data_IF_391567320894
#
_entry.id   IF_391567320894
#
_cell.length_a   1.000
_cell.length_b   1.000
_cell.length_c   1.000
_cell.angle_alpha   90.00
_cell.angle_beta   90.00
_cell.angle_gamma   90.00
#
_symmetry.space_group_name_H-M   'P 1'
#
loop_
_entity.id
_entity.type
_entity.pdbx_description
1 polymer ?
#
# COMPACT_ATOMS: atom_id res chain seq x y z
N UNK A 1 -11.68 -23.72 74.16
CA UNK A 1 -10.78 -23.90 73.41
C UNK A 1 -11.28 -23.96 71.97
N UNK A 2 -10.55 -22.70 71.33
CA UNK A 2 -11.33 -21.94 70.43
C UNK A 2 -10.48 -22.80 69.20
N UNK A 3 -11.30 -22.88 68.13
CA UNK A 3 -11.18 -23.47 66.98
C UNK A 3 -10.92 -22.07 66.23
N UNK A 4 -9.58 -21.83 65.43
CA UNK A 4 -9.67 -20.15 64.72
C UNK A 4 -9.86 -20.43 63.16
N UNK A 5 -10.83 -19.57 62.92
CA UNK A 5 -11.61 -19.21 61.91
C UNK A 5 -10.62 -18.72 60.65
N UNK A 6 -10.35 -19.36 59.67
CA UNK A 6 -8.62 -19.18 58.81
C UNK A 6 -9.78 -18.30 57.36
N UNK A 7 -10.15 -17.28 57.66
CA UNK A 7 -11.01 -16.17 56.29
C UNK A 7 -9.56 -16.69 55.21
N UNK A 8 -10.75 -17.39 54.41
CA UNK A 8 -10.27 -17.31 53.29
C UNK A 8 -10.20 -16.25 52.13
N UNK A 9 -9.47 -15.24 52.20
CA UNK A 9 -9.59 -14.36 51.40
C UNK A 9 -9.01 -14.73 49.57
N UNK A 10 -10.16 -15.19 49.14
CA UNK A 10 -9.87 -15.70 47.33
C UNK A 10 -9.49 -14.53 46.94
N UNK A 11 -8.18 -14.75 46.61
CA UNK A 11 -7.45 -13.63 45.81
C UNK A 11 -7.69 -13.87 44.30
N UNK A 12 -8.65 -13.42 43.74
CA UNK A 12 -8.81 -13.37 42.47
C UNK A 12 -7.94 -12.34 41.71
N UNK A 13 -7.37 -13.15 41.09
CA UNK A 13 -6.09 -12.67 39.88
C UNK A 13 -6.77 -12.63 38.96
N UNK A 14 -7.25 -11.49 38.40
CA UNK A 14 -7.60 -11.08 37.29
C UNK A 14 -6.76 -10.84 36.37
N UNK A 15 -6.13 -11.96 35.65
CA UNK A 15 -5.16 -12.07 34.46
C UNK A 15 -6.09 -10.90 33.14
N UNK A 16 -5.92 -9.69 33.37
CA UNK A 16 -6.47 -8.85 32.70
C UNK A 16 -5.43 -9.52 31.06
N UNK A 17 -5.90 -10.48 30.36
CA UNK A 17 -5.11 -10.51 29.00
C UNK A 17 -5.43 -9.84 28.08
N UNK A 18 -4.20 -8.35 28.07
CA UNK A 18 -4.40 -7.42 26.81
C UNK A 18 -4.53 -8.23 25.82
N UNK A 19 -5.72 -8.34 25.19
CA UNK A 19 -6.37 -8.86 23.83
C UNK A 19 -5.90 -7.44 23.20
N UNK A 20 -4.28 -7.29 22.82
CA UNK A 20 -3.92 -6.87 21.60
C UNK A 20 -4.34 -6.95 20.37
N UNK A 21 -5.68 -5.76 20.11
CA UNK A 21 -6.27 -5.75 18.36
C UNK A 21 -5.24 -5.91 17.69
N UNK A 22 -4.47 -7.57 16.97
CA UNK A 22 -4.21 -7.28 15.48
C UNK A 22 -5.20 -6.66 14.66
N UNK A 23 -5.33 -5.46 14.69
CA UNK A 23 -6.14 -5.13 14.07
C UNK A 23 -5.44 -4.90 12.56
N UNK A 24 -5.84 -6.01 11.96
CA UNK A 24 -6.06 -5.50 10.48
C UNK A 24 -6.44 -4.62 9.91
N UNK A 25 -6.22 -3.52 10.36
CA UNK A 25 -7.77 -1.83 10.02
C UNK A 25 -7.68 -2.03 8.96
N UNK A 26 -8.64 -2.44 8.22
CA UNK A 26 -8.96 -2.56 6.92
C UNK A 26 -9.60 -1.19 7.13
N UNK A 27 -8.40 -0.40 6.32
CA UNK A 27 -9.13 0.85 6.33
C UNK A 27 -10.62 0.72 5.18
N UNK A 28 -11.22 1.80 5.46
CA UNK A 28 -12.31 2.45 4.78
C UNK A 28 -12.66 3.93 4.41
N UNK A 29 -13.06 3.93 3.27
CA UNK A 29 -13.11 5.28 2.87
C UNK A 29 -13.67 5.60 3.22
N UNK A 30 -13.35 7.31 3.04
CA UNK A 30 -14.29 8.41 3.99
C UNK A 30 -15.33 8.65 3.08
N UNK A 31 -16.78 8.70 3.32
CA UNK A 31 -17.94 9.04 3.03
C UNK A 31 -17.90 9.84 1.64
N UNK A 32 -18.00 9.97 0.46
CA UNK A 32 -18.31 11.53 -0.43
C UNK A 32 -17.01 11.61 -0.89
N UNK A 33 -15.81 11.19 -0.26
CA UNK A 33 -14.20 11.20 -0.58
C UNK A 33 -14.12 10.73 -2.18
N UNK A 34 -14.29 10.70 -2.98
CA UNK A 34 -14.37 9.91 -4.54
C UNK A 34 -12.97 9.66 -5.07
N UNK A 35 -11.56 10.17 -4.21
CA UNK A 35 -10.79 9.42 -4.48
C UNK A 35 -10.22 7.84 -3.76
N UNK A 36 -10.76 8.00 -2.20
CA UNK A 36 -10.74 7.49 -1.40
C UNK A 36 -11.26 5.78 -1.83
N UNK A 37 -12.80 6.41 -1.95
CA UNK A 37 -13.42 5.28 -2.82
C UNK A 37 -13.31 4.30 -3.75
N UNK A 38 -12.52 5.27 -4.98
CA UNK A 38 -11.88 4.18 -5.81
C UNK A 38 -10.51 4.12 -5.40
N UNK A 39 -9.75 4.24 -3.91
CA UNK A 39 -8.73 3.96 -3.92
C UNK A 39 -9.19 2.24 -3.01
N UNK A 40 -10.37 2.61 -2.21
CA UNK A 40 -10.49 1.13 -1.81
C UNK A 40 -11.04 0.09 -2.62
N UNK A 41 -11.67 0.61 -3.74
CA UNK A 41 -12.30 -0.48 -4.80
C UNK A 41 -10.89 -0.93 -5.59
N UNK A 42 -10.10 -0.44 -6.05
CA UNK A 42 -8.48 -1.01 -6.23
C UNK A 42 -7.81 -1.68 -5.08
N UNK A 43 -8.07 -1.12 -4.02
CA UNK A 43 -7.38 -2.11 -2.98
C UNK A 43 -7.83 -3.56 -3.07
N UNK A 44 -9.41 -3.68 -2.96
CA UNK A 44 -10.06 -5.19 -3.17
C UNK A 44 -9.98 -5.37 -4.41
N UNK A 45 -10.28 -5.26 -5.60
CA UNK A 45 -9.63 -5.69 -6.98
C UNK A 45 -8.48 -6.50 -7.00
N UNK A 46 -7.35 -5.68 -6.62
CA UNK A 46 -6.04 -6.21 -6.32
C UNK A 46 -5.69 -7.55 -5.54
N UNK A 47 -6.56 -7.33 -4.06
CA UNK A 47 -6.58 -8.68 -3.02
C UNK A 47 -7.51 -9.78 -3.73
N UNK A 48 -8.78 -9.30 -4.55
CA UNK A 48 -9.44 -10.32 -5.73
C UNK A 48 -8.71 -11.23 -6.34
N UNK A 49 -7.93 -10.67 -7.34
CA UNK A 49 -7.39 -10.94 -8.44
C UNK A 49 -5.66 -11.34 -8.58
N UNK A 50 -5.08 -10.90 -6.99
CA UNK A 50 -3.46 -10.83 -7.11
C UNK A 50 -3.03 -11.37 -5.94
N UNK A 51 -3.65 -12.90 -5.66
CA UNK A 51 -3.51 -13.68 -4.72
C UNK A 51 -1.89 -13.81 -3.80
N UNK A 52 -0.76 -13.71 -4.49
CA UNK A 52 0.43 -12.98 -4.02
C UNK A 52 0.44 -11.75 -3.25
N UNK A 53 -0.61 -10.46 -3.37
CA UNK A 53 -0.99 -9.79 -2.49
C UNK A 53 -1.53 -9.60 -0.97
N UNK A 54 -1.83 -10.81 -0.92
CA UNK A 54 -2.22 -10.77 0.45
C UNK A 54 -1.23 -10.89 1.46
N UNK A 55 0.25 -11.15 1.74
CA UNK A 55 1.36 -11.09 2.77
C UNK A 55 1.48 -9.99 2.89
N UNK A 56 1.45 -8.81 1.57
CA UNK A 56 1.70 -7.22 1.27
C UNK A 56 0.70 -6.59 2.19
N UNK A 57 -0.42 -6.92 2.29
CA UNK A 57 -1.66 -6.43 3.04
C UNK A 57 -1.72 -6.55 4.60
N UNK A 58 -0.96 -7.56 4.72
CA UNK A 58 -0.66 -7.96 6.47
C UNK A 58 0.57 -7.33 6.85
N UNK A 59 1.71 -7.47 5.98
CA UNK A 59 3.08 -7.26 6.65
C UNK A 59 3.32 -5.39 6.33
N UNK A 60 2.68 -5.00 5.17
CA UNK A 60 3.09 -3.44 5.15
C UNK A 60 2.66 -2.46 6.19
N UNK A 61 3.71 -1.51 6.64
CA UNK A 61 3.50 -0.81 7.38
C UNK A 61 2.88 0.90 7.37
N UNK A 62 2.64 1.03 5.67
CA UNK A 62 1.92 1.52 4.95
C UNK A 62 1.77 1.36 3.75
N UNK A 63 0.72 1.62 2.69
CA UNK A 63 0.54 1.77 1.67
C UNK A 63 -0.15 2.99 0.50
N UNK A 64 0.53 3.34 -0.34
CA UNK A 64 0.26 4.36 -1.45
C UNK A 64 -0.74 3.27 -2.81
N UNK A 65 -2.04 3.86 -2.75
CA UNK A 65 -2.96 3.60 -4.13
C UNK A 65 -3.44 4.31 -4.91
N UNK A 66 -3.08 4.32 -6.43
CA UNK A 66 -3.64 4.89 -7.30
C UNK A 66 -4.82 3.95 -8.14
N UNK A 67 -5.61 4.43 -8.04
CA UNK A 67 -6.74 3.67 -8.19
C UNK A 67 -7.01 3.61 -10.03
N UNK A 68 -6.35 4.82 -10.58
CA UNK A 68 -6.16 5.19 -11.92
C UNK A 68 -5.29 6.08 -12.05
N UNK A 69 -4.05 5.39 -13.21
CA UNK A 69 -3.25 6.21 -13.82
C UNK A 69 -3.54 5.84 -15.74
N UNK A 70 -3.33 6.84 -15.80
CA UNK A 70 -3.75 7.77 -17.18
C UNK A 70 -2.12 7.49 -17.87
N UNK A 71 -2.15 6.74 -18.61
CA UNK A 71 -0.95 7.04 -19.76
C UNK A 71 -1.34 6.87 -21.18
N UNK A 72 -0.35 8.19 -21.65
CA UNK A 72 -0.83 8.39 -23.14
C UNK A 72 0.70 9.29 -23.88
N UNK A 73 0.48 8.10 -25.07
CA UNK A 73 1.83 8.06 -25.54
C UNK A 73 1.56 8.42 -27.15
N UNK A 74 1.99 9.53 -28.10
CA UNK A 74 2.56 8.99 -29.62
C UNK A 74 3.95 9.48 -29.79
N UNK A 75 5.19 9.06 -30.01
CA UNK A 75 6.67 8.83 -29.61
C UNK A 75 7.10 9.29 -28.64
N UNK A 76 6.28 10.55 -27.73
CA UNK A 76 6.77 10.63 -26.27
C UNK A 76 5.47 10.25 -25.72
N UNK A 77 5.61 9.88 -24.37
CA UNK A 77 4.98 9.82 -23.67
C UNK A 77 4.80 10.27 -22.11
N UNK A 78 3.96 10.21 -21.45
CA UNK A 78 3.31 10.69 -19.79
C UNK A 78 2.66 9.86 -19.20
N UNK A 79 2.63 9.65 -18.23
CA UNK A 79 1.35 8.96 -17.03
C UNK A 79 1.08 9.91 -16.05
N UNK A 80 0.24 9.92 -15.60
CA UNK A 80 -0.95 10.79 -14.65
C UNK A 80 -1.59 10.11 -13.43
N UNK A 81 -1.44 10.23 -12.64
CA UNK A 81 -2.06 9.84 -11.25
C UNK A 81 -2.62 10.18 -10.53
N UNK A 82 -4.00 10.07 -9.17
CA UNK A 82 -3.78 10.91 -8.12
C UNK A 82 -3.86 9.76 -7.35
N UNK A 83 -3.35 9.49 -6.27
CA UNK A 83 -3.76 8.16 -5.23
C UNK A 83 -3.96 8.84 -3.79
N UNK A 84 -4.01 7.67 -2.82
CA UNK A 84 -4.33 8.02 -0.97
C UNK A 84 -3.14 7.05 -0.57
N UNK A 85 -2.62 8.06 0.67
CA UNK A 85 -1.44 7.03 1.29
C UNK A 85 -2.34 7.32 2.44
N UNK A 86 -2.43 5.84 2.72
CA UNK A 86 -2.85 5.35 4.12
C UNK A 86 -1.66 4.29 4.48
N UNK A 87 -1.36 4.86 6.03
CA UNK A 87 -0.33 4.66 7.09
C UNK A 87 -1.36 4.35 8.19
N UNK A 88 -0.47 2.66 8.67
CA UNK A 88 -1.70 2.25 10.01
C UNK A 88 -3.36 1.84 9.82
N UNK A 89 -3.61 1.89 8.70
CA UNK A 89 -4.93 2.24 8.40
C UNK A 89 -5.93 3.31 8.43
N UNK A 90 -5.05 4.33 8.35
CA UNK A 90 -5.05 5.69 8.50
C UNK A 90 -4.92 6.30 7.33
N UNK A 91 -6.06 7.22 6.34
CA UNK A 91 -5.37 7.72 4.98
C UNK A 91 -4.48 9.52 5.58
N UNK A 92 -3.63 9.56 5.36
CA UNK A 92 -2.74 10.38 5.81
C UNK A 92 -2.85 11.82 5.12
N UNK A 93 -2.83 11.33 3.44
CA UNK A 93 -2.73 12.31 2.60
C UNK A 93 -2.77 11.54 0.75
N UNK A 94 -2.61 12.53 0.04
CA UNK A 94 -2.60 12.35 -1.22
C UNK A 94 -1.37 12.30 -1.57
N UNK A 95 -0.82 11.09 -3.03
CA UNK A 95 0.31 11.00 -3.59
C UNK A 95 -0.12 11.63 -4.90
N UNK A 96 0.89 12.39 -6.45
CA UNK A 96 0.37 12.48 -6.80
C UNK A 96 1.61 11.58 -8.01
N UNK A 97 1.24 10.95 -9.12
CA UNK A 97 1.78 10.07 -9.57
C UNK A 97 2.67 11.07 -11.21
N UNK A 98 4.00 10.95 -11.55
CA UNK A 98 4.16 11.10 -12.58
C UNK A 98 5.80 10.76 -13.47
N UNK A 99 4.73 10.29 -14.63
CA UNK A 99 6.08 9.60 -15.60
C UNK A 99 6.31 10.27 -16.98
N UNK A 100 7.38 10.42 -17.25
CA UNK A 100 7.43 10.62 -18.76
C UNK A 100 8.52 9.60 -19.39
N UNK A 101 8.29 9.25 -19.88
CA UNK A 101 8.44 8.06 -21.42
C UNK A 101 8.59 8.35 -22.44
N UNK A 102 9.59 8.40 -23.08
CA UNK A 102 9.93 8.72 -24.70
C UNK A 102 10.18 7.31 -25.40
N UNK A 103 9.55 6.60 -26.46
CA UNK A 103 9.57 5.48 -27.28
C UNK A 103 8.17 5.48 -27.95
N UNK A 104 8.36 4.23 -28.72
CA UNK A 104 7.42 4.27 -29.93
C UNK A 104 6.40 3.52 -29.52
N UNK A 105 5.43 4.11 -28.61
CA UNK A 105 4.11 3.48 -28.07
C UNK A 105 2.88 4.68 -28.37
N UNK A 106 2.13 4.17 -29.01
CA UNK A 106 1.44 5.28 -29.56
C UNK A 106 0.07 4.16 -29.02
N UNK A 107 -1.01 5.46 -27.94
CA UNK A 107 -2.50 4.47 -27.22
C UNK A 107 -2.35 5.58 -26.22
N UNK A 108 -3.35 4.92 -25.36
CA UNK A 108 -3.58 5.77 -24.06
C UNK A 108 -3.98 4.31 -23.60
N UNK A 109 -3.40 3.98 -22.55
CA UNK A 109 -3.91 2.51 -21.28
C UNK A 109 -4.14 3.50 -19.81
N UNK A 110 -5.07 2.88 -19.05
CA UNK A 110 -5.50 2.96 -17.85
C UNK A 110 -5.00 1.94 -17.49
N UNK A 111 -4.50 1.96 -16.09
CA UNK A 111 -3.77 0.91 -14.45
C UNK A 111 -4.02 1.78 -13.25
N UNK A 112 -4.14 0.92 -12.48
CA UNK A 112 -4.04 1.12 -10.87
C UNK A 112 -2.99 0.53 -10.47
N UNK A 113 -2.52 1.10 -9.54
CA UNK A 113 -1.16 0.74 -8.82
C UNK A 113 -1.07 0.74 -7.78
N UNK A 114 -0.26 -0.50 -6.88
CA UNK A 114 -0.42 -0.03 -5.33
C UNK A 114 0.93 -0.33 -4.88
N UNK A 115 1.71 0.46 -3.97
CA UNK A 115 3.00 0.19 -3.53
C UNK A 115 2.98 -0.09 -2.25
N UNK A 116 3.34 -0.97 -1.67
CA UNK A 116 3.66 -1.10 -0.03
C UNK A 116 4.83 -0.98 0.48
N UNK A 117 4.61 -0.14 1.44
CA UNK A 117 6.10 0.05 2.29
C UNK A 117 6.28 -0.79 3.43
N UNK A 118 7.43 -1.20 3.53
CA UNK A 118 7.87 -1.94 5.03
C UNK A 118 7.65 -1.17 6.02
N UNK A 119 8.30 -0.48 6.12
CA UNK A 119 8.45 0.85 7.19
C UNK A 119 8.33 2.35 6.70
N UNK A 120 8.40 2.70 7.87
CA UNK A 120 8.17 4.28 8.30
C UNK A 120 8.86 5.07 7.29
N UNK A 121 10.64 4.68 7.10
CA UNK A 121 11.89 5.40 6.35
C UNK A 121 11.45 4.94 5.03
N UNK A 122 10.90 3.88 4.11
CA UNK A 122 10.10 4.16 3.34
C UNK A 122 9.31 4.77 2.52
N UNK A 123 8.74 5.03 3.81
CA UNK A 123 6.99 5.44 3.62
C UNK A 123 7.47 7.56 3.63
N UNK A 124 8.48 7.48 4.53
CA UNK A 124 9.39 9.15 4.27
C UNK A 124 9.72 9.21 3.30
N UNK A 125 10.34 8.35 2.72
CA UNK A 125 11.22 8.80 1.40
C UNK A 125 10.03 9.16 0.21
N UNK A 126 8.75 8.41 0.11
CA UNK A 126 8.24 8.77 -0.50
C UNK A 126 7.46 9.87 -0.37
N UNK A 127 6.93 10.46 1.09
CA UNK A 127 6.61 11.70 1.29
C UNK A 127 7.97 12.79 1.15
N UNK A 128 8.77 12.40 1.30
CA UNK A 128 10.10 13.50 0.06
C UNK A 128 10.07 13.30 -0.34
N UNK A 129 9.31 12.92 -2.00
CA UNK A 129 9.94 12.56 -3.04
C UNK A 129 11.01 11.99 -3.37
N UNK A 130 11.82 11.61 -2.73
CA UNK A 130 12.85 10.58 -3.10
C UNK A 130 13.07 9.31 -3.33
N UNK A 131 11.87 8.82 -3.78
CA UNK A 131 11.67 7.34 -4.25
C UNK A 131 11.91 7.95 -5.68
N UNK A 132 12.98 7.33 -6.05
CA UNK A 132 13.33 7.26 -7.10
C UNK A 132 13.62 6.13 -8.23
N UNK A 133 12.58 5.63 -9.49
CA UNK A 133 12.70 4.12 -9.54
C UNK A 133 13.83 4.59 -11.06
N UNK A 134 15.10 4.80 -11.18
CA UNK A 134 16.27 4.69 -12.08
C UNK A 134 16.60 3.44 -12.66
N UNK A 135 16.06 3.13 -13.75
CA UNK A 135 16.39 2.30 -14.90
C UNK A 135 16.13 0.89 -14.85
N UNK A 136 16.90 -0.18 -15.36
CA UNK A 136 16.39 -1.62 -15.43
C UNK A 136 16.94 -2.64 -14.14
N UNK A 137 17.18 -1.89 -12.99
CA UNK A 137 16.78 -2.42 -11.76
C UNK A 137 15.23 -2.98 -11.58
N UNK A 138 14.88 -4.16 -11.92
CA UNK A 138 13.67 -4.27 -12.06
C UNK A 138 12.98 -4.44 -10.74
N UNK A 139 12.15 -3.42 -10.61
CA UNK A 139 10.80 -3.52 -10.10
C UNK A 139 10.40 -4.29 -10.04
N UNK A 140 10.57 -5.80 -9.13
CA UNK A 140 10.28 -6.92 -8.52
C UNK A 140 8.49 -6.35 -8.35
N UNK A 141 7.98 -6.76 -9.38
CA UNK A 141 6.13 -6.78 -9.16
C UNK A 141 6.07 -7.70 -7.97
N UNK A 142 5.78 -7.25 -6.85
CA UNK A 142 5.95 -7.96 -5.73
C UNK A 142 5.76 -9.54 -5.93
N UNK A 143 7.08 -10.08 -5.79
CA UNK A 143 7.35 -11.28 -5.61
C UNK A 143 7.45 -11.97 -4.27
N UNK A 144 6.18 -12.92 -4.26
CA UNK A 144 6.43 -13.81 -2.82
C UNK A 144 7.35 -14.96 -2.75
N UNK A 145 8.44 -14.81 -1.77
CA UNK A 145 9.87 -15.66 -1.85
C UNK A 145 9.22 -17.17 -1.16
N UNK A 146 9.77 -18.13 -1.39
CA UNK A 146 9.31 -19.57 -1.55
C UNK A 146 8.63 -19.68 -0.06
N UNK A 147 8.44 -18.92 1.20
CA UNK A 147 7.76 -19.27 2.32
C UNK A 147 6.63 -18.40 2.50
N UNK A 148 6.00 -17.79 1.11
CA UNK A 148 4.88 -17.05 1.72
C UNK A 148 5.63 -15.23 1.91
N UNK A 149 6.81 -15.43 2.46
CA UNK A 149 6.93 -13.58 2.72
C UNK A 149 7.32 -12.87 1.94
N UNK A 150 6.53 -11.67 2.28
CA UNK A 150 6.99 -10.36 1.11
C UNK A 150 7.89 -10.11 0.41
N UNK A 151 8.04 -9.73 -0.72
CA UNK A 151 9.58 -9.57 -0.95
C UNK A 151 9.87 -8.06 -1.28
N UNK A 152 10.86 -6.98 -0.46
CA UNK A 152 10.91 -5.78 -0.78
C UNK A 152 12.27 -5.02 -1.62
N UNK A 153 11.69 -4.68 -2.55
CA UNK A 153 13.15 -3.82 -2.80
C UNK A 153 13.32 -2.75 -2.41
N UNK A 154 14.73 -2.44 -1.04
CA UNK A 154 14.41 -0.80 -0.65
C UNK A 154 13.61 -0.71 -0.05
N UNK A 155 12.83 -1.50 1.08
CA UNK A 155 11.39 -1.04 1.88
C UNK A 155 10.24 -1.33 0.93
N UNK A 156 10.19 -0.93 -0.61
CA UNK A 156 8.68 -0.97 -1.53
C UNK A 156 8.56 -2.25 -2.24
N UNK A 157 7.61 -2.60 -2.38
CA UNK A 157 6.93 -3.57 -3.26
C UNK A 157 5.83 -2.81 -4.07
N UNK A 158 5.58 -3.17 -5.24
CA UNK A 158 4.83 -2.78 -6.38
C UNK A 158 3.89 -3.84 -6.98
N UNK A 159 2.55 -3.08 -7.26
CA UNK A 159 1.44 -4.30 -7.68
C UNK A 159 0.82 -3.03 -8.43
N UNK A 160 1.09 -3.41 -10.35
CA UNK A 160 0.10 -3.10 -11.42
C UNK A 160 -0.98 -3.91 -11.27
N UNK A 161 -1.90 -3.22 -11.67
CA UNK A 161 -3.41 -3.97 -12.12
C UNK A 161 -4.06 -3.00 -13.32
N UNK A 162 -3.90 -3.87 -14.49
CA UNK A 162 -4.89 -3.36 -15.65
C UNK A 162 -6.13 -4.35 -15.24
N UNK A 163 -7.00 -3.69 -16.30
CA UNK A 163 -8.56 -4.64 -16.06
C UNK A 163 -8.19 -5.89 -16.62
N UNK A 164 -7.28 -6.06 -17.32
CA UNK A 164 -7.18 -7.41 -18.21
C UNK A 164 -6.13 -8.46 -17.20
N UNK A 165 -5.74 -7.58 -15.94
CA UNK A 165 -4.92 -8.21 -14.96
C UNK A 165 -3.90 -8.12 -14.25
N UNK A 166 -2.66 -8.35 -13.58
CA UNK A 166 -1.40 -7.99 -14.07
C UNK A 166 -1.00 -7.55 -14.77
N UNK A 167 -0.04 -5.90 -14.86
CA UNK A 167 0.30 -5.46 -15.68
C UNK A 167 2.00 -6.20 -16.22
N UNK A 168 2.19 -7.49 -17.02
CA UNK A 168 3.50 -7.75 -17.45
C UNK A 168 4.56 -6.82 -17.67
N UNK A 169 4.02 -5.60 -18.43
CA UNK A 169 5.15 -4.82 -18.73
C UNK A 169 5.26 -3.31 -17.95
N UNK A 170 5.64 -3.52 -16.59
CA UNK A 170 5.31 -2.12 -15.78
C UNK A 170 6.90 -1.70 -16.24
N UNK A 171 6.89 -0.54 -16.78
CA UNK A 171 8.56 -0.09 -16.11
C UNK A 171 8.12 1.73 -15.26
N UNK A 172 8.44 1.93 -14.39
CA UNK A 172 9.00 2.57 -13.08
C UNK A 172 9.72 3.59 -13.66
N UNK A 173 10.75 3.81 -15.10
CA UNK A 173 11.58 4.78 -15.11
C UNK A 173 11.03 5.59 -15.25
N UNK A 174 11.89 6.86 -14.82
CA UNK A 174 11.77 8.19 -14.95
C UNK A 174 9.74 8.85 -14.08
N UNK A 175 9.95 7.60 -13.36
CA UNK A 175 8.27 8.20 -12.26
C UNK A 175 8.64 9.21 -11.09
N UNK A 176 8.17 10.07 -11.25
CA UNK A 176 8.31 11.10 -9.60
C UNK A 176 6.91 10.93 -8.80
N UNK A 177 7.07 10.97 -7.66
CA UNK A 177 5.88 11.07 -6.88
C UNK A 177 6.54 12.68 -6.14
N UNK A 178 4.76 12.94 -5.86
CA UNK A 178 4.65 14.21 -4.80
C UNK A 178 3.86 13.67 -3.49
N UNK A 179 3.89 14.11 -2.36
CA UNK A 179 2.99 14.10 -1.59
C UNK A 179 2.17 15.22 -0.87
N UNK A 180 0.92 15.63 -0.67
CA UNK A 180 0.56 15.88 0.24
C UNK A 180 -0.41 15.56 1.38
N UNK A 181 0.20 15.77 2.34
CA UNK A 181 -0.58 15.65 3.95
C UNK A 181 -2.36 16.15 3.81
N UNK A 182 -3.42 15.46 4.15
CA UNK A 182 -4.32 15.71 4.36
C UNK A 182 -4.40 17.04 5.66
N UNK A 183 -5.08 17.98 5.92
CA UNK A 183 -5.06 18.57 6.97
C UNK A 183 -5.94 18.12 7.88
N UNK A 184 -5.35 18.11 9.21
CA UNK A 184 -5.80 17.54 10.48
C UNK A 184 -6.96 19.09 10.93
#
# INVERSE_FOLDING_TARGET
MNAGAWSMRTLLLILAVVLCPTATASWEAEPGNRLQVRAEQAIERIRDRVERSHPYFEDAYAIAVWPGITRVGFGFGGAYGKGVVIEQGEAVGTAGYWQFSSGIQAGAKNFALVIFFKDKAALDDLKAGKIQFTGQAGIDVATVGAAGTPAYNHGVALIPLTNLGLMAEFSAAGVKFNYKAYAR
#
